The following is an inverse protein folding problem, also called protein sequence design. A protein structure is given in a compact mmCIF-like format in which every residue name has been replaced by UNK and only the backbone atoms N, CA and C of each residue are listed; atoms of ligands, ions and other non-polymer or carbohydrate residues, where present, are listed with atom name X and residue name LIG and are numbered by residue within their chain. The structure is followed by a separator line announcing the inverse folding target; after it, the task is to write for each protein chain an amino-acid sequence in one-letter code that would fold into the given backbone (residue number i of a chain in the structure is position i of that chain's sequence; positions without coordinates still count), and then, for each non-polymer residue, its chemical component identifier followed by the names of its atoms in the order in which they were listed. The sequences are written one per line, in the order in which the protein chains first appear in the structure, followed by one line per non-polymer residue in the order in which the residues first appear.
data_IF_137571575618
#
_entry.id   IF_137571575618
#
_cell.length_a   1.000
_cell.length_b   1.000
_cell.length_c   1.000
_cell.angle_alpha   90.00
_cell.angle_beta   90.00
_cell.angle_gamma   90.00
#
_symmetry.space_group_name_H-M   'P 1'
#
loop_
_entity.id
_entity.type
_entity.pdbx_description
1 polymer ?
#
# COMPACT_ATOMS: atom_id res chain seq x y z
N UNK A 1 3.27 4.14 -6.26
CA UNK A 1 3.49 5.66 -6.94
C UNK A 1 4.60 4.22 -7.71
N UNK A 2 5.56 3.82 -7.66
CA UNK A 2 6.37 3.17 -7.80
C UNK A 2 6.05 2.92 -9.69
N UNK A 3 5.37 2.18 -9.88
CA UNK A 3 4.90 2.05 -11.85
C UNK A 3 4.83 3.33 -11.99
N UNK A 4 4.26 4.27 -11.98
CA UNK A 4 4.22 5.25 -12.51
C UNK A 4 5.46 6.29 -12.66
N UNK A 5 6.50 6.20 -11.68
CA UNK A 5 7.80 6.92 -11.59
C UNK A 5 8.56 6.02 -12.36
N UNK A 6 8.73 4.59 -12.60
CA UNK A 6 9.21 4.15 -13.48
C UNK A 6 8.44 4.69 -15.01
N UNK A 7 7.64 4.56 -14.80
CA UNK A 7 7.20 5.18 -16.07
C UNK A 7 7.27 6.96 -16.85
N UNK A 8 7.34 7.75 -15.77
CA UNK A 8 8.06 8.71 -15.94
C UNK A 8 9.33 8.84 -16.08
N UNK A 9 9.81 8.25 -15.90
CA UNK A 9 11.40 8.13 -15.92
C UNK A 9 11.83 7.39 -17.06
N UNK A 10 11.00 6.56 -17.67
CA UNK A 10 11.56 5.61 -19.30
C UNK A 10 10.88 6.70 -20.28
N UNK A 11 9.42 7.26 -20.48
CA UNK A 11 9.14 7.98 -21.74
C UNK A 11 8.14 9.23 -20.94
N UNK A 12 8.81 9.65 -19.72
CA UNK A 12 7.73 10.99 -19.20
C UNK A 12 6.59 10.88 -19.03
N UNK A 13 6.07 11.79 -19.46
CA UNK A 13 4.51 11.70 -19.04
C UNK A 13 3.47 10.51 -20.03
N UNK A 14 3.39 10.58 -21.70
CA UNK A 14 2.70 9.06 -22.06
C UNK A 14 3.87 7.83 -21.23
N UNK A 15 4.89 7.09 -20.75
CA UNK A 15 5.41 6.50 -20.27
C UNK A 15 4.79 6.58 -18.82
N UNK A 16 4.21 7.46 -17.91
CA UNK A 16 3.98 7.01 -17.00
C UNK A 16 1.94 6.96 -17.00
N UNK A 17 1.43 7.01 -17.78
CA UNK A 17 0.07 6.62 -18.26
C UNK A 17 -0.19 5.62 -18.52
N UNK A 18 0.98 4.70 -19.72
CA UNK A 18 0.99 3.67 -19.75
C UNK A 18 1.38 2.73 -19.19
N UNK A 19 2.36 2.82 -17.90
CA UNK A 19 2.66 1.87 -17.10
C UNK A 19 2.04 1.63 -16.06
N UNK A 20 1.20 2.57 -15.86
CA UNK A 20 -0.28 2.71 -14.53
C UNK A 20 -1.20 2.16 -15.10
N UNK A 21 -1.38 1.92 -16.28
CA UNK A 21 -2.77 1.38 -17.07
C UNK A 21 -2.15 -0.04 -17.34
N UNK A 22 -0.63 -0.32 -17.37
CA UNK A 22 -0.72 -1.87 -17.57
C UNK A 22 -0.66 -2.39 -16.73
N UNK A 23 -0.34 -1.82 -15.61
CA UNK A 23 -0.10 -2.49 -14.28
C UNK A 23 -1.40 -2.76 -13.50
N UNK A 24 -2.66 -1.70 -13.57
CA UNK A 24 -3.86 -2.21 -12.95
C UNK A 24 -4.51 -2.75 -13.92
N UNK A 25 -4.48 -3.40 -15.76
CA UNK A 25 -5.25 -3.64 -16.37
C UNK A 25 -5.36 -5.32 -15.87
N UNK A 26 -4.20 -6.10 -15.52
CA UNK A 26 -4.06 -7.27 -15.28
C UNK A 26 -5.32 -7.69 -13.55
N UNK A 27 -4.90 -7.00 -12.88
CA UNK A 27 -5.93 -7.03 -11.91
C UNK A 27 -7.16 -6.84 -12.48
N UNK A 28 -8.22 -5.81 -12.99
CA UNK A 28 -9.65 -6.09 -13.94
C UNK A 28 -9.56 -7.21 -14.69
N UNK A 29 -8.88 -7.87 -15.27
CA UNK A 29 -8.74 -8.91 -16.08
C UNK A 29 -9.35 -10.11 -14.90
N UNK A 30 -8.42 -10.60 -14.04
CA UNK A 30 -9.03 -11.38 -13.15
C UNK A 30 -10.28 -11.31 -12.20
N UNK A 31 -10.82 -9.74 -12.12
CA UNK A 31 -11.85 -9.39 -11.31
C UNK A 31 -13.09 -9.93 -12.06
N UNK A 32 -12.75 -9.38 -12.93
CA UNK A 32 -14.10 -9.72 -14.14
C UNK A 32 -14.29 -11.11 -14.58
N UNK A 33 -13.00 -11.73 -14.89
CA UNK A 33 -12.96 -13.50 -15.07
C UNK A 33 -13.60 -14.42 -13.77
N UNK A 34 -13.14 -13.29 -12.09
CA UNK A 34 -14.07 -14.12 -11.11
C UNK A 34 -15.23 -14.05 -10.85
N UNK A 35 -15.44 -12.64 -11.62
CA UNK A 35 -17.16 -12.37 -11.37
C UNK A 35 -17.78 -13.40 -12.31
N UNK A 36 -17.50 -13.15 -14.13
CA UNK A 36 -17.96 -14.64 -14.94
C UNK A 36 -17.89 -16.09 -14.42
N UNK A 37 -17.16 -16.67 -13.18
CA UNK A 37 -17.14 -17.76 -12.64
C UNK A 37 -18.00 -17.62 -11.91
N UNK A 38 -18.18 -16.69 -10.90
CA UNK A 38 -19.27 -16.33 -9.65
C UNK A 38 -20.67 -16.45 -10.22
N UNK A 39 -21.16 -16.03 -11.48
CA UNK A 39 -22.01 -15.95 -12.14
C UNK A 39 -22.58 -16.85 -13.23
N UNK A 40 -21.83 -17.53 -13.40
CA UNK A 40 -22.21 -19.18 -14.28
C UNK A 40 -21.94 -20.02 -13.54
N UNK A 41 -21.15 -19.97 -12.40
CA UNK A 41 -20.69 -21.64 -11.48
C UNK A 41 -21.26 -21.35 -9.69
N UNK A 42 -21.70 -20.22 -9.40
CA UNK A 42 -21.85 -19.77 -8.31
C UNK A 42 -23.11 -20.70 -7.20
N UNK A 43 -23.57 -21.62 -7.99
CA UNK A 43 -24.23 -22.75 -7.44
C UNK A 43 -23.62 -24.19 -7.62
N UNK A 44 -22.20 -24.77 -8.30
CA UNK A 44 -21.78 -25.86 -7.79
C UNK A 44 -20.35 -25.65 -6.36
N UNK A 45 -20.99 -26.41 -6.04
CA UNK A 45 -20.66 -26.38 -4.48
C UNK A 45 -18.75 -26.55 -4.37
N UNK A 46 -17.92 -26.76 -5.46
CA UNK A 46 -16.33 -27.22 -5.51
C UNK A 46 -16.17 -25.11 -5.80
N UNK A 47 -16.96 -24.69 -7.09
CA UNK A 47 -16.08 -23.41 -6.73
C UNK A 47 -16.86 -22.39 -6.13
N UNK A 48 -17.97 -22.57 -5.19
CA UNK A 48 -18.48 -22.03 -4.09
C UNK A 48 -17.54 -22.06 -2.84
N UNK A 49 -16.56 -22.92 -2.94
CA UNK A 49 -15.75 -23.41 -1.75
C UNK A 49 -14.43 -22.22 -2.20
N UNK A 50 -13.79 -22.55 -3.30
CA UNK A 50 -12.68 -21.30 -3.59
C UNK A 50 -12.86 -20.06 -3.77
N UNK A 51 -14.15 -19.65 -4.02
CA UNK A 51 -14.58 -18.38 -4.17
C UNK A 51 -14.73 -17.65 -2.83
N UNK A 52 -15.57 -18.60 -1.89
CA UNK A 52 -15.53 -18.49 -0.34
C UNK A 52 -13.96 -18.24 0.30
N UNK A 53 -13.16 -18.98 -0.15
CA UNK A 53 -11.78 -19.17 0.39
C UNK A 53 -10.98 -17.86 0.28
N UNK A 54 -11.29 -17.02 -1.07
CA UNK A 54 -10.39 -15.84 -1.65
C UNK A 54 -10.45 -14.92 -0.74
N UNK A 55 -11.52 -14.79 0.09
CA UNK A 55 -12.33 -13.78 1.50
C UNK A 55 -10.76 -14.16 2.43
N UNK A 56 -10.46 -14.76 2.76
CA UNK A 56 -9.76 -15.11 4.11
C UNK A 56 -8.04 -15.13 3.45
N UNK A 57 -8.26 -15.55 2.09
CA UNK A 57 -7.06 -15.30 1.71
C UNK A 57 -6.31 -14.00 1.52
N UNK A 58 -7.00 -13.12 0.92
CA UNK A 58 -6.79 -11.66 0.65
C UNK A 58 -6.20 -11.22 2.00
N UNK A 59 -7.13 -11.46 3.11
CA UNK A 59 -6.86 -10.96 4.34
C UNK A 59 -5.37 -11.57 5.19
N UNK A 60 -5.38 -12.34 5.11
CA UNK A 60 -4.08 -13.46 4.90
C UNK A 60 -2.76 -12.53 4.26
N UNK A 61 -2.86 -12.53 2.78
CA UNK A 61 -2.14 -11.66 2.00
C UNK A 61 -1.94 -10.03 2.61
N UNK A 62 -2.65 -9.49 3.43
CA UNK A 62 -2.60 -8.28 3.53
C UNK A 62 -1.72 -8.45 4.70
N UNK A 63 -2.35 -9.19 5.73
CA UNK A 63 -1.72 -9.49 7.19
C UNK A 63 -0.08 -9.62 7.13
N UNK A 64 0.38 -10.40 6.14
CA UNK A 64 1.53 -10.56 5.76
C UNK A 64 2.15 -9.80 5.16
N UNK A 65 1.71 -8.85 4.29
CA UNK A 65 2.74 -7.30 3.79
C UNK A 65 2.98 -6.72 4.69
N UNK A 66 1.26 -6.60 5.70
CA UNK A 66 1.72 -5.92 6.81
C UNK A 66 2.86 -5.89 7.87
N UNK A 67 3.14 -7.39 8.14
CA UNK A 67 4.07 -7.84 8.98
C UNK A 67 5.40 -7.48 8.54
N UNK A 68 5.73 -7.78 7.17
CA UNK A 68 6.31 -6.87 6.42
C UNK A 68 7.07 -5.80 6.57
N UNK A 69 6.42 -5.12 6.52
CA UNK A 69 6.40 -3.74 6.67
C UNK A 69 6.79 -3.17 7.92
N UNK A 70 5.95 -3.86 9.27
CA UNK A 70 6.45 -3.94 10.50
C UNK A 70 8.26 -4.33 10.82
N UNK A 71 8.26 -5.28 9.94
CA UNK A 71 9.35 -5.68 10.48
C UNK A 71 10.72 -5.11 10.00
N UNK A 72 10.34 -4.55 8.83
CA UNK A 72 11.11 -3.48 8.29
C UNK A 72 11.49 -2.26 9.02
N UNK A 73 10.29 -1.87 9.41
CA UNK A 73 10.15 -0.39 10.32
C UNK A 73 10.55 -0.55 11.43
N UNK A 74 10.95 -1.67 12.46
CA UNK A 74 11.47 -1.98 13.65
C UNK A 74 13.21 -2.67 13.84
N UNK A 75 12.85 -3.39 12.97
CA UNK A 75 14.53 -4.03 12.80
C UNK A 75 15.54 -3.62 11.45
N UNK A 76 14.79 -2.80 10.54
CA UNK A 76 15.03 -3.11 9.38
C UNK A 76 15.75 -4.15 8.51
N UNK A 77 15.33 -4.92 8.75
CA UNK A 77 15.79 -6.57 8.24
C UNK A 77 14.00 -7.30 7.27
N UNK A 78 14.64 -7.85 6.37
CA UNK A 78 13.10 -8.54 5.59
C UNK A 78 13.20 -9.91 6.24
N UNK A 79 13.89 -10.43 7.09
CA UNK A 79 14.08 -11.77 8.17
C UNK A 79 13.69 -11.60 9.36
N UNK A 80 13.10 -12.30 10.12
CA UNK A 80 13.01 -12.25 11.80
C UNK A 80 14.47 -12.44 12.73
N UNK A 81 15.00 -11.42 13.12
CA UNK A 81 16.17 -11.67 14.15
C UNK A 81 15.97 -11.73 15.43
N UNK A 82 16.57 -13.13 15.96
CA UNK A 82 16.32 -13.65 17.45
C UNK A 82 17.24 -13.06 18.16
N UNK A 83 17.31 -11.35 17.83
CA UNK A 83 18.44 -10.75 19.06
C UNK A 83 17.84 -9.05 19.50
N UNK A 84 17.53 -8.65 20.21
CA UNK A 84 16.72 -8.29 20.71
C UNK A 84 17.37 -6.66 21.07
N UNK A 85 18.80 -6.60 20.50
CA UNK A 85 20.15 -5.34 20.35
C UNK A 85 19.87 -4.43 19.35
N UNK A 86 19.03 -4.50 18.24
CA UNK A 86 19.27 -4.10 16.99
C UNK A 86 17.74 -3.42 17.08
N UNK A 87 17.13 -3.06 18.18
CA UNK A 87 15.72 -2.53 17.68
C UNK A 87 15.87 -1.00 18.12
N UNK A 88 15.28 -0.63 16.70
CA UNK A 88 15.24 1.06 16.32
C UNK A 88 13.87 1.39 17.52
N UNK A 89 14.54 1.92 18.62
CA UNK A 89 13.52 2.72 19.51
C UNK A 89 12.71 3.89 19.14
N UNK A 90 13.31 4.53 17.72
CA UNK A 90 12.48 5.65 17.00
C UNK A 90 11.19 5.22 16.22
N UNK A 91 11.51 3.71 15.97
CA UNK A 91 10.75 3.58 15.13
C UNK A 91 9.44 2.48 15.85
N UNK A 92 9.55 2.51 16.49
CA UNK A 92 8.90 2.09 18.17
C UNK A 92 7.89 2.87 18.21
N UNK A 93 8.49 4.17 18.55
CA UNK A 93 8.00 5.35 18.83
C UNK A 93 6.96 6.29 17.93
N UNK A 94 7.45 6.11 16.75
CA UNK A 94 6.62 6.15 15.66
C UNK A 94 5.41 5.72 14.80
N UNK A 95 5.92 4.33 15.39
CA UNK A 95 4.71 3.08 15.70
C UNK A 95 3.77 3.57 16.66
N UNK A 96 3.74 3.60 18.14
CA UNK A 96 2.99 3.89 18.51
C UNK A 96 2.42 5.36 18.58
N UNK A 97 2.82 6.27 18.24
CA UNK A 97 2.09 7.69 17.62
C UNK A 97 1.51 7.92 16.88
N UNK A 98 2.01 7.08 15.64
CA UNK A 98 0.80 6.68 14.49
C UNK A 98 -0.32 5.73 14.69
N UNK A 99 -0.01 4.98 15.66
CA UNK A 99 -1.38 3.65 16.40
C UNK A 99 -2.38 4.94 16.68
N UNK A 100 -1.57 5.90 17.61
CA UNK A 100 -2.15 6.72 18.62
C UNK A 100 -2.94 7.77 17.45
N UNK A 101 -2.74 8.42 16.37
CA UNK A 101 -3.29 9.05 15.63
C UNK A 101 -4.16 8.56 14.65
N UNK A 102 -4.18 7.43 14.36
CA UNK A 102 -5.60 7.08 13.90
C UNK A 102 -6.48 6.49 14.75
N UNK A 103 -6.53 6.76 16.26
CA UNK A 103 -7.60 6.91 17.03
C UNK A 103 -7.99 8.38 16.84
N UNK A 104 -7.51 9.65 16.63
CA UNK A 104 -7.62 10.62 16.17
C UNK A 104 -8.47 10.96 14.57
N UNK A 105 -9.37 10.39 14.71
CA UNK A 105 -10.14 10.23 13.30
C UNK A 105 -10.01 11.89 12.56
N UNK A 106 -8.97 12.69 12.01
CA UNK A 106 -9.01 13.80 11.32
C UNK A 106 -9.32 13.42 9.82
N UNK A 107 -10.70 13.84 9.56
CA UNK A 107 -10.97 13.27 7.83
C UNK A 107 -9.35 13.20 6.77
N UNK A 108 -9.02 12.24 6.36
CA UNK A 108 -8.35 12.16 4.92
C UNK A 108 -7.78 12.79 3.80
N UNK A 109 -9.28 13.71 3.90
CA UNK A 109 -9.08 14.49 2.79
C UNK A 109 -8.56 16.18 2.88
N UNK A 110 -9.07 16.61 4.13
CA UNK A 110 -8.08 17.81 4.69
C UNK A 110 -6.48 17.33 5.33
N UNK A 111 -6.54 16.50 5.62
CA UNK A 111 -5.25 16.28 6.15
C UNK A 111 -4.03 16.08 4.59
N UNK A 112 -4.40 15.44 3.69
CA UNK A 112 -4.08 15.48 2.32
C UNK A 112 -4.20 16.99 1.74
N UNK A 113 -4.93 17.54 2.00
CA UNK A 113 -4.89 18.74 1.47
C UNK A 113 -3.74 19.64 2.29
N UNK A 114 -4.21 19.62 3.56
CA UNK A 114 -3.32 20.71 4.88
C UNK A 114 -1.52 20.22 4.31
N UNK A 115 -1.10 18.51 4.27
CA UNK A 115 0.29 18.65 4.21
C UNK A 115 0.51 19.07 2.65
N UNK A 116 -0.61 19.14 1.50
CA UNK A 116 0.36 19.49 0.40
C UNK A 116 0.01 20.73 0.30
N UNK A 117 -0.34 21.80 1.28
CA UNK A 117 -0.84 23.17 1.05
C UNK A 117 0.88 23.79 2.18
N UNK A 118 0.81 22.89 2.98
CA UNK A 118 2.12 23.70 4.33
C UNK A 118 3.29 22.89 3.03
N UNK A 119 3.71 21.69 2.68
CA UNK A 119 5.11 21.17 1.95
C UNK A 119 4.89 22.33 0.67
N UNK A 120 4.08 22.95 0.64
CA UNK A 120 4.16 24.33 -1.03
C UNK A 120 4.73 25.79 -0.27
N UNK A 121 4.11 25.59 0.87
CA UNK A 121 4.75 27.13 1.20
C UNK A 121 5.89 26.89 2.15
N UNK A 122 6.42 25.86 2.90
CA UNK A 122 7.66 25.39 3.14
C UNK A 122 8.89 25.77 2.09
N UNK A 123 8.80 24.94 1.03
CA UNK A 123 9.02 24.98 -0.33
C UNK A 123 9.49 26.35 -0.83
N UNK A 124 8.53 26.97 -0.79
CA UNK A 124 8.91 28.51 -1.44
C UNK A 124 9.12 29.62 -0.11
N UNK A 125 9.19 29.06 1.00
CA UNK A 125 9.77 30.15 2.06
C UNK A 125 10.93 29.85 2.40
N UNK A 126 11.40 28.72 2.30
CA UNK A 126 13.08 27.80 2.82
C UNK A 126 13.63 27.72 2.01
N UNK A 127 13.44 27.33 0.49
CA UNK A 127 14.04 27.00 -0.74
C UNK A 127 14.55 25.55 -0.21
N UNK A 128 13.88 24.92 0.38
CA UNK A 128 14.80 23.37 0.87
C UNK A 128 14.22 22.56 -0.24
N UNK A 129 15.16 21.85 -1.22
CA UNK A 129 14.80 21.30 -1.92
C UNK A 129 14.31 19.80 -1.13
N UNK A 130 13.07 19.15 -1.65
CA UNK A 130 12.91 17.74 -1.09
C UNK A 130 14.36 16.52 -1.26
N UNK A 131 14.63 15.67 -0.59
CA UNK A 131 14.90 14.47 -0.70
C UNK A 131 14.91 13.73 -2.04
#
# INVERSE_FOLDING_TARGET
NAATFVGSKVAGIPGSVAATAGFVFPSVVIVLLLGYLYYRYGSVGPIRGVLNALRPAVVALIANAGIGILLLALWNCEEAPVSLAQTDWPGVFIFVVSLAAIRCKFGTIKTLAASGVLALILFLALGITPP
#
